data_IF_990316760732
#
_entry.id   IF_990316760732
#
_cell.length_a   1.000
_cell.length_b   1.000
_cell.length_c   1.000
_cell.angle_alpha   90.00
_cell.angle_beta   90.00
_cell.angle_gamma   90.00
#
_symmetry.space_group_name_H-M   'P 1'
#
loop_
_entity.id
_entity.type
_entity.pdbx_description
1 polymer ?
#
# COMPACT_ATOMS: atom_id res chain seq x y z
N UNK A 1 26.21 -17.58 -12.47
CA UNK A 1 25.68 -16.18 -12.25
C UNK A 1 24.72 -16.08 -11.12
N UNK A 2 25.91 -14.95 -10.22
CA UNK A 2 24.82 -14.41 -9.02
C UNK A 2 23.59 -13.96 -9.46
N UNK A 3 22.40 -14.71 -8.33
CA UNK A 3 21.27 -14.16 -8.89
C UNK A 3 20.91 -13.16 -8.24
N UNK A 4 21.21 -11.88 -8.51
CA UNK A 4 21.32 -10.45 -8.05
C UNK A 4 20.04 -9.88 -7.88
N UNK A 5 19.23 -10.58 -6.95
CA UNK A 5 17.34 -10.04 -6.60
C UNK A 5 17.55 -8.78 -5.44
N UNK A 6 16.90 -8.11 -5.95
CA UNK A 6 16.23 -6.83 -5.35
C UNK A 6 14.88 -6.80 -4.52
N UNK A 7 14.85 -6.36 -3.19
CA UNK A 7 13.08 -5.90 -3.39
C UNK A 7 13.49 -4.55 -2.10
N UNK A 8 11.93 -3.83 -3.51
CA UNK A 8 11.91 -2.90 -2.92
C UNK A 8 10.72 -2.39 -2.01
N UNK A 9 11.24 -1.72 -0.66
CA UNK A 9 9.80 -1.37 -0.06
C UNK A 9 10.10 0.29 -0.12
N UNK A 10 8.44 0.63 -0.29
CA UNK A 10 8.53 2.33 -0.81
C UNK A 10 7.28 2.49 0.66
N UNK A 11 8.07 3.66 0.98
CA UNK A 11 7.04 3.90 2.38
C UNK A 11 6.26 5.27 2.35
N UNK A 12 5.19 5.05 2.72
CA UNK A 12 3.84 6.51 2.07
C UNK A 12 3.63 6.74 3.91
N UNK A 13 3.90 8.01 4.50
CA UNK A 13 3.89 8.06 5.80
C UNK A 13 2.44 8.56 6.28
N UNK A 14 1.14 8.55 4.91
CA UNK A 14 0.33 8.84 5.43
C UNK A 14 -0.78 8.48 5.62
N UNK A 15 -1.61 8.75 6.44
CA UNK A 15 -2.78 8.39 7.40
C UNK A 15 -3.75 9.07 7.43
N UNK A 16 -5.33 8.91 7.38
CA UNK A 16 -6.19 9.70 7.80
C UNK A 16 -6.17 10.20 9.18
N UNK A 17 -5.88 9.18 10.11
CA UNK A 17 -6.30 9.18 11.70
C UNK A 17 -4.89 7.76 11.84
N UNK A 18 -3.98 8.65 12.89
CA UNK A 18 -3.48 7.58 13.55
C UNK A 18 -4.57 6.52 14.32
N UNK A 19 -4.15 5.15 14.62
CA UNK A 19 -4.75 4.06 15.39
C UNK A 19 -3.98 3.78 16.79
N UNK A 20 -4.41 3.76 18.31
CA UNK A 20 -4.46 3.80 19.33
C UNK A 20 -3.20 2.71 19.52
N UNK A 21 -3.27 1.51 18.76
CA UNK A 21 -1.69 0.84 18.98
C UNK A 21 -0.45 1.16 17.82
N UNK A 22 -0.73 1.77 16.48
CA UNK A 22 0.21 1.86 15.76
C UNK A 22 1.08 2.68 16.05
N UNK A 23 2.55 2.00 16.10
CA UNK A 23 3.76 2.41 16.16
C UNK A 23 4.22 3.31 15.10
N UNK A 24 4.10 2.61 13.51
CA UNK A 24 4.62 2.99 12.24
C UNK A 24 4.86 4.74 12.31
N UNK A 25 5.56 4.89 11.26
CA UNK A 25 6.13 6.21 10.90
C UNK A 25 4.86 7.22 10.37
N UNK A 26 3.36 7.33 11.13
CA UNK A 26 2.80 7.82 9.83
C UNK A 26 1.98 9.11 10.57
N UNK A 27 1.79 9.89 9.86
CA UNK A 27 0.92 10.82 10.04
C UNK A 27 -0.52 11.80 9.34
N UNK A 28 -1.29 12.02 9.38
CA UNK A 28 -2.40 13.00 8.92
C UNK A 28 -1.20 14.14 7.64
N UNK A 29 -1.78 14.59 6.69
CA UNK A 29 -1.05 15.13 6.10
C UNK A 29 -2.19 15.59 4.67
N UNK A 30 -2.20 17.34 4.39
CA UNK A 30 -3.20 17.83 3.46
C UNK A 30 -2.33 17.06 2.47
N UNK A 31 -2.86 17.00 0.91
CA UNK A 31 -2.79 16.58 -0.70
C UNK A 31 -1.90 17.99 -0.79
N UNK A 32 -0.88 18.77 -0.31
CA UNK A 32 -0.14 19.79 -1.33
C UNK A 32 1.25 18.85 -0.03
N UNK A 33 1.07 18.26 1.00
CA UNK A 33 2.39 17.78 1.55
C UNK A 33 2.66 16.43 0.87
N UNK A 34 1.37 15.61 0.31
CA UNK A 34 1.53 14.64 -0.28
C UNK A 34 2.16 14.78 -1.76
N UNK A 35 1.48 15.45 -2.48
CA UNK A 35 2.70 16.20 -3.81
C UNK A 35 3.90 16.36 -3.56
N UNK A 36 4.41 17.00 -2.58
CA UNK A 36 5.83 17.42 -2.06
C UNK A 36 6.81 16.04 -1.90
N UNK A 37 6.22 15.22 -0.71
CA UNK A 37 6.24 14.07 -1.06
C UNK A 37 6.58 13.08 -1.35
N UNK A 38 5.69 12.53 -2.81
CA UNK A 38 5.86 11.92 -3.74
C UNK A 38 7.00 12.53 -4.88
N UNK A 39 7.42 13.80 -4.99
CA UNK A 39 7.98 14.14 -5.86
C UNK A 39 9.66 13.85 -5.41
N UNK A 40 9.69 13.99 -3.90
CA UNK A 40 11.33 13.90 -3.38
C UNK A 40 10.97 12.29 -3.76
N UNK A 41 10.30 11.36 -3.20
CA UNK A 41 10.22 10.28 -3.54
C UNK A 41 10.76 9.58 -5.28
N UNK A 42 10.03 10.03 -5.94
CA UNK A 42 10.43 10.22 -7.61
C UNK A 42 11.81 10.53 -7.90
N UNK A 43 12.03 11.25 -6.89
CA UNK A 43 13.66 10.96 -7.24
C UNK A 43 14.85 10.75 -6.31
N UNK A 44 14.28 9.85 -5.30
CA UNK A 44 14.84 9.30 -4.54
C UNK A 44 15.51 7.71 -5.16
N UNK A 45 13.59 7.36 -5.99
CA UNK A 45 13.99 6.08 -6.22
C UNK A 45 14.65 6.44 -8.00
N UNK A 46 14.84 7.26 -8.63
CA UNK A 46 15.66 7.57 -9.87
C UNK A 46 17.11 7.30 -9.44
N UNK A 47 17.41 8.40 -8.21
CA UNK A 47 18.48 8.10 -7.50
C UNK A 47 19.06 6.95 -7.62
N UNK A 48 18.66 5.92 -6.63
CA UNK A 48 19.09 4.12 -6.28
C UNK A 48 18.67 3.85 -7.89
N UNK A 49 17.69 4.15 -8.75
CA UNK A 49 17.87 2.85 -9.80
C UNK A 49 19.03 3.22 -10.75
N UNK A 50 19.80 4.37 -11.01
CA UNK A 50 21.10 4.67 -11.62
C UNK A 50 22.14 3.62 -10.77
N UNK A 51 22.05 3.09 -9.85
CA UNK A 51 22.93 2.42 -8.88
C UNK A 51 22.74 1.09 -8.51
N UNK A 52 21.89 0.49 -8.90
CA UNK A 52 21.09 -0.88 -8.84
C UNK A 52 20.98 -1.75 -10.16
N UNK A 53 21.67 -0.89 -11.35
CA UNK A 53 21.51 -1.62 -12.61
C UNK A 53 21.91 -3.20 -12.84
N UNK A 54 22.42 -3.34 -11.82
CA UNK A 54 23.10 -4.92 -12.20
C UNK A 54 21.98 -5.77 -11.54
N UNK A 55 20.85 -5.15 -10.75
CA UNK A 55 19.62 -6.04 -9.72
C UNK A 55 18.58 -6.07 -10.73
N UNK A 56 17.71 -7.43 -10.30
CA UNK A 56 16.27 -7.42 -10.62
C UNK A 56 15.56 -7.36 -9.36
N UNK A 57 14.88 -6.51 -9.86
CA UNK A 57 13.42 -6.26 -8.58
C UNK A 57 12.61 -7.63 -8.88
N UNK A 58 12.52 -8.23 -7.55
CA UNK A 58 11.40 -9.69 -7.26
C UNK A 58 10.51 -9.55 -6.67
N UNK A 59 10.34 -8.32 -5.99
CA UNK A 59 9.11 -7.68 -5.40
C UNK A 59 9.29 -5.84 -4.86
N UNK A 60 8.02 -5.81 -4.81
CA UNK A 60 7.55 -4.30 -4.29
C UNK A 60 7.03 -4.55 -3.38
N UNK A 61 6.77 -3.63 -2.35
CA UNK A 61 5.59 -3.43 -0.75
C UNK A 61 5.92 -1.88 -0.96
N UNK A 62 4.99 -1.68 -0.90
CA UNK A 62 4.45 0.31 -0.98
C UNK A 62 3.28 -0.29 0.70
N UNK A 63 4.12 0.21 1.48
CA UNK A 63 3.32 0.43 3.12
C UNK A 63 3.68 1.59 3.74
N UNK A 64 3.56 1.15 4.78
CA UNK A 64 3.69 2.61 6.37
C UNK A 64 2.63 2.64 6.67
N UNK A 65 2.04 3.91 6.69
CA UNK A 65 0.95 4.50 6.64
C UNK A 65 -0.40 4.04 5.62
N UNK A 66 -0.97 4.61 5.22
CA UNK A 66 -2.02 4.50 4.31
C UNK A 66 -1.75 4.53 2.93
N UNK A 67 -1.41 3.79 1.84
CA UNK A 67 -0.46 4.04 1.10
C UNK A 67 -2.27 3.92 -0.10
N UNK A 68 -3.17 3.72 0.41
CA UNK A 68 -4.61 3.33 -0.26
C UNK A 68 -5.16 4.57 0.11
N UNK A 69 -4.20 5.61 0.59
CA UNK A 69 -5.36 7.10 1.07
C UNK A 69 -4.76 8.08 0.23
N UNK A 70 -3.74 7.67 -0.35
CA UNK A 70 -3.13 8.90 -1.67
C UNK A 70 -3.66 8.64 -2.36
N UNK A 71 -4.17 9.29 -3.79
CA UNK A 71 -4.74 9.58 -4.70
C UNK A 71 -4.13 9.10 -5.58
N UNK A 72 -4.87 7.93 -6.81
CA UNK A 72 -4.42 7.15 -7.71
C UNK A 72 -3.10 7.51 -8.49
N UNK A 73 -3.26 9.38 -9.04
CA UNK A 73 -2.48 9.35 -9.87
C UNK A 73 -0.90 9.57 -9.62
N UNK A 74 -1.28 9.81 -7.89
CA UNK A 74 0.13 9.97 -7.38
C UNK A 74 0.79 8.59 -7.62
N UNK A 75 0.20 7.35 -6.88
CA UNK A 75 0.74 6.25 -6.76
C UNK A 75 0.74 5.47 -8.17
N UNK A 76 0.23 5.83 -9.40
CA UNK A 76 0.25 5.67 -10.82
C UNK A 76 1.81 6.31 -11.04
N UNK A 77 2.14 7.53 -10.78
CA UNK A 77 3.64 8.04 -11.01
C UNK A 77 4.45 7.21 -9.80
N UNK A 78 4.63 6.87 -8.91
CA UNK A 78 5.52 5.93 -8.09
C UNK A 78 5.77 4.75 -9.22
N UNK A 79 4.96 4.29 -9.35
CA UNK A 79 5.49 3.05 -10.34
C UNK A 79 5.43 2.95 -11.30
N UNK A 80 5.35 4.24 -12.36
CA UNK A 80 5.85 4.40 -13.49
C UNK A 80 7.75 4.70 -12.92
N UNK A 81 7.73 5.74 -12.28
CA UNK A 81 9.19 5.64 -12.06
C UNK A 81 9.91 4.34 -11.49
N UNK A 82 9.33 3.53 -10.66
CA UNK A 82 9.69 2.12 -10.48
C UNK A 82 10.45 1.26 -12.02
N UNK A 83 9.24 1.47 -12.54
CA UNK A 83 9.43 0.50 -13.58
C UNK A 83 10.49 1.37 -14.91
N UNK A 84 10.81 2.45 -14.84
CA UNK A 84 11.67 3.64 -15.42
C UNK A 84 12.84 3.39 -14.58
N UNK A 85 13.15 3.47 -13.83
CA UNK A 85 14.99 3.24 -12.96
C UNK A 85 14.89 1.83 -12.53
N UNK A 86 14.10 1.03 -12.61
CA UNK A 86 14.51 -0.71 -11.91
C UNK A 86 14.15 -1.77 -13.01
N UNK A 87 15.42 -2.45 -13.52
CA UNK A 87 14.91 -3.70 -13.90
C UNK A 87 13.47 -4.81 -13.28
N UNK A 88 12.73 -4.79 -13.47
CA UNK A 88 11.10 -5.12 -12.67
C UNK A 88 11.46 -6.64 -13.37
N UNK A 89 11.09 -7.70 -12.91
CA UNK A 89 11.04 -8.91 -13.43
C UNK A 89 9.68 -9.09 -13.94
N UNK A 90 8.71 -9.61 -14.67
CA UNK A 90 7.32 -10.00 -14.89
C UNK A 90 6.59 -10.83 -14.01
N UNK A 91 7.47 -11.59 -13.31
CA UNK A 91 6.75 -12.19 -12.45
C UNK A 91 6.74 -11.74 -10.45
N UNK A 92 7.47 -10.59 -10.85
CA UNK A 92 7.17 -9.63 -9.47
C UNK A 92 5.92 -9.79 -9.01
N UNK A 93 5.85 -10.10 -7.52
CA UNK A 93 5.15 -9.61 -6.61
C UNK A 93 5.18 -8.00 -6.55
N UNK A 94 4.09 -7.29 -6.63
CA UNK A 94 3.73 -6.31 -6.45
C UNK A 94 2.65 -5.83 -5.58
N UNK A 95 2.69 -5.31 -3.99
CA UNK A 95 1.66 -5.58 -3.45
C UNK A 95 1.86 -3.99 -2.30
N UNK A 96 0.32 -3.29 -1.75
CA UNK A 96 0.29 -2.65 -1.80
C UNK A 96 -0.54 -2.57 -0.39
N UNK A 97 -0.56 -1.78 1.08
CA UNK A 97 -1.29 -1.79 1.81
C UNK A 97 -2.37 -0.94 1.94
N UNK A 98 -3.41 -1.51 2.37
CA UNK A 98 -5.09 -0.97 1.92
C UNK A 98 -6.17 -0.89 3.03
N UNK A 99 -6.45 0.03 3.86
CA UNK A 99 -7.51 0.34 4.35
C UNK A 99 -8.83 0.30 4.25
N UNK A 100 -9.87 -0.97 4.70
CA UNK A 100 -10.81 -0.25 4.15
C UNK A 100 -12.22 0.47 4.05
N UNK A 101 -12.15 1.39 3.08
CA UNK A 101 -13.33 2.14 3.14
C UNK A 101 -11.96 3.25 1.85
N UNK A 102 -10.85 3.24 1.74
CA UNK A 102 -10.13 4.19 1.48
C UNK A 102 -9.62 3.91 -0.25
N UNK A 103 -10.14 2.39 -1.11
CA UNK A 103 -10.31 1.86 -2.14
C UNK A 103 -11.64 2.24 -3.03
N UNK A 104 -11.61 2.54 -4.00
CA UNK A 104 -12.66 2.67 -5.17
C UNK A 104 -12.58 1.66 -6.37
N UNK A 105 -13.39 1.49 -6.67
CA UNK A 105 -13.31 0.29 -8.20
C UNK A 105 -12.30 1.09 -9.21
N UNK A 106 -12.56 2.39 -9.30
CA UNK A 106 -11.54 3.32 -10.25
C UNK A 106 -10.34 3.01 -10.02
N UNK A 107 -9.69 3.09 -8.27
CA UNK A 107 -8.41 3.30 -7.67
C UNK A 107 -8.00 1.96 -8.10
N UNK A 108 -8.83 0.72 -7.54
CA UNK A 108 -8.49 -0.26 -7.93
C UNK A 108 -7.89 -0.89 -9.67
N UNK A 109 -8.80 -0.59 -10.28
CA UNK A 109 -8.93 -0.44 -11.64
C UNK A 109 -7.16 0.00 -11.92
N UNK A 110 -6.98 1.62 -11.59
CA UNK A 110 -5.59 2.32 -11.73
C UNK A 110 -4.37 1.40 -10.81
N UNK A 111 -4.59 0.67 -9.81
CA UNK A 111 -4.00 0.06 -9.53
C UNK A 111 -2.99 -0.84 -10.10
N UNK A 112 -4.22 -1.88 -10.66
CA UNK A 112 -3.88 -3.60 -11.57
C UNK A 112 -3.53 -2.71 -12.81
N UNK A 113 -3.48 -1.28 -13.48
CA UNK A 113 -2.88 -1.39 -15.10
C UNK A 113 -1.67 -0.48 -14.35
N UNK A 114 -1.26 -0.13 -12.79
CA UNK A 114 0.55 0.22 -12.50
C UNK A 114 1.09 -0.99 -12.10
N UNK A 115 0.62 -2.46 -12.61
CA UNK A 115 0.77 -3.47 -12.48
C UNK A 115 1.45 -4.31 -10.93
N UNK A 116 0.30 -3.38 -9.60
CA UNK A 116 -0.15 -3.74 -8.36
C UNK A 116 -1.02 -5.05 -8.74
N UNK A 117 -0.73 -6.03 -7.97
CA UNK A 117 -1.18 -8.09 -7.96
C UNK A 117 -1.25 -8.33 -7.15
N UNK A 118 -1.20 -7.66 -5.73
CA UNK A 118 -1.50 -8.17 -4.11
C UNK A 118 -2.19 -7.16 -3.89
N UNK A 119 -3.29 -7.26 -2.90
CA UNK A 119 -3.45 -6.11 -1.74
C UNK A 119 -3.50 -6.84 -0.39
N UNK A 120 -2.73 -6.04 0.71
CA UNK A 120 -2.61 -6.44 1.62
C UNK A 120 -4.23 -5.58 2.84
N UNK A 121 -5.06 -5.81 2.98
CA UNK A 121 -6.00 -5.00 3.79
C UNK A 121 -6.11 -5.39 5.06
N UNK A 122 -6.11 -3.64 5.80
CA UNK A 122 -5.96 -4.09 7.24
C UNK A 122 -7.57 -3.90 8.06
N UNK A 123 -8.05 -5.12 8.08
CA UNK A 123 -9.04 -5.34 9.02
C UNK A 123 -8.58 -5.05 10.21
N UNK A 124 -8.21 -6.09 10.87
CA UNK A 124 -7.84 -6.04 12.28
C UNK A 124 -8.66 -6.79 12.77
N UNK A 125 -9.84 -6.50 13.24
CA UNK A 125 -11.21 -7.14 13.95
C UNK A 125 -12.46 -7.36 12.91
N UNK A 126 -13.54 -8.40 12.98
CA UNK A 126 -14.58 -8.97 12.61
C UNK A 126 -15.57 -8.19 13.52
N UNK A 127 -15.15 -7.32 14.66
CA UNK A 127 -16.15 -6.89 15.87
C UNK A 127 -15.82 -5.81 15.81
N UNK A 128 -16.89 -4.81 15.85
CA UNK A 128 -16.94 -3.57 15.31
C UNK A 128 -16.45 -2.49 16.92
N UNK A 129 -16.55 -3.05 17.93
CA UNK A 129 -16.25 -2.84 19.49
C UNK A 129 -14.50 -2.80 19.40
N UNK A 130 -14.10 -3.82 19.15
CA UNK A 130 -13.11 -3.84 18.81
C UNK A 130 -12.04 -3.15 17.99
N UNK A 131 -13.08 -2.78 16.61
CA UNK A 131 -12.12 -1.88 16.08
C UNK A 131 -12.22 -0.53 16.21
N UNK A 132 -13.05 0.07 17.09
CA UNK A 132 -13.07 1.62 18.10
C UNK A 132 -12.58 1.42 19.03
N UNK A 133 -12.07 0.31 19.55
CA UNK A 133 -11.21 0.60 20.41
C UNK A 133 -9.92 0.68 20.14
N UNK A 134 -9.38 0.20 18.95
CA UNK A 134 -8.23 0.21 18.44
C UNK A 134 -8.09 1.48 17.62
N UNK A 135 -9.16 2.49 17.95
CA UNK A 135 -9.28 3.53 16.87
C UNK A 135 -9.52 3.68 15.56
N UNK A 136 -9.78 2.50 14.74
CA UNK A 136 -10.38 2.06 13.55
C UNK A 136 -11.11 2.97 13.29
N UNK A 137 -11.11 3.91 11.75
CA UNK A 137 -11.93 4.00 11.40
C UNK A 137 -13.21 3.46 10.83
N UNK A 138 -12.84 2.86 10.04
CA UNK A 138 -13.89 1.47 9.14
C UNK A 138 -14.50 0.91 10.12
N UNK A 139 -15.97 0.24 9.44
CA UNK A 139 -16.40 -1.00 10.21
C UNK A 139 -16.57 -2.45 9.39
N UNK A 140 -16.59 -3.22 10.22
CA UNK A 140 -16.28 -4.71 9.05
C UNK A 140 -17.50 -5.02 7.85
N UNK A 141 -18.65 -4.13 8.30
CA UNK A 141 -19.06 -4.26 6.88
C UNK A 141 -18.74 -3.29 5.60
N UNK A 142 -17.87 -2.34 5.79
CA UNK A 142 -16.77 -1.33 5.04
C UNK A 142 -16.05 -2.57 4.58
N UNK A 143 -15.16 -2.88 5.58
CA UNK A 143 -14.28 -4.36 5.07
C UNK A 143 -15.10 -5.23 4.00
N UNK A 144 -15.90 -5.53 4.16
CA UNK A 144 -16.47 -6.88 3.34
C UNK A 144 -16.84 -5.87 2.18
N UNK A 145 -16.98 -4.86 1.42
CA UNK A 145 -17.11 -4.08 0.67
C UNK A 145 -16.27 -3.82 0.05
N UNK A 146 -15.16 -3.35 0.57
CA UNK A 146 -13.51 -3.59 -0.02
C UNK A 146 -13.44 -4.72 -0.50
N UNK A 147 -13.29 -6.09 0.03
CA UNK A 147 -13.04 -6.95 -0.11
C UNK A 147 -13.71 -7.19 -1.39
N UNK A 148 -15.21 -7.33 -1.71
CA UNK A 148 -16.14 -7.47 -2.50
C UNK A 148 -15.30 -6.93 -4.07
N UNK A 149 -15.37 -5.23 -3.52
CA UNK A 149 -14.75 -4.46 -4.88
C UNK A 149 -13.06 -4.88 -5.62
N UNK A 150 -12.35 -5.49 -4.71
CA UNK A 150 -11.31 -6.48 -4.78
C UNK A 150 -11.23 -7.08 -5.68
N UNK A 151 -12.16 -7.84 -5.92
CA UNK A 151 -12.20 -9.48 -5.88
C UNK A 151 -13.01 -8.75 -7.20
N UNK A 152 -13.52 -8.29 -7.47
CA UNK A 152 -14.48 -7.37 -8.91
C UNK A 152 -13.66 -6.77 -9.55
N UNK A 153 -12.75 -6.01 -9.54
CA UNK A 153 -11.23 -5.84 -9.79
C UNK A 153 -10.46 -6.91 -10.45
N UNK A 154 -10.54 -7.77 -10.09
CA UNK A 154 -10.13 -8.94 -10.65
C UNK A 154 -8.41 -9.51 -9.48
N UNK A 155 -8.51 -9.00 -8.75
CA UNK A 155 -7.58 -9.15 -7.69
C UNK A 155 -7.77 -10.39 -7.03
N UNK A 156 -6.75 -11.94 -6.99
CA UNK A 156 -6.82 -12.86 -6.85
C UNK A 156 -5.98 -13.08 -5.42
N UNK A 157 -5.17 -12.49 -5.53
CA UNK A 157 -3.83 -12.69 -3.89
C UNK A 157 -4.47 -10.95 -3.19
N UNK A 158 -4.76 -11.98 -1.85
CA UNK A 158 -5.60 -10.66 -0.93
C UNK A 158 -5.42 -11.46 0.05
N UNK A 159 -4.23 -10.41 0.90
CA UNK A 159 -3.95 -10.85 2.35
C UNK A 159 -4.90 -9.68 3.00
N UNK A 160 -5.33 -10.56 4.69
CA UNK A 160 -5.96 -9.09 5.62
C UNK A 160 -5.16 -9.59 6.47
N UNK A 161 -5.06 -8.69 7.35
CA UNK A 161 -4.26 -8.21 8.83
C UNK A 161 -5.73 -8.71 9.72
N UNK A 162 -5.44 -9.11 10.47
CA UNK A 162 -5.95 -9.74 11.81
C UNK A 162 -4.98 -9.39 13.04
N UNK A 163 -5.40 -9.20 14.09
CA UNK A 163 -5.28 -8.83 15.47
C UNK A 163 -5.37 -9.69 16.56
N UNK A 164 -4.43 -10.56 17.07
CA UNK A 164 -4.92 -11.11 18.20
C UNK A 164 -4.64 -10.48 19.99
N UNK A 165 -5.30 -11.13 20.88
CA UNK A 165 -4.82 -10.86 21.90
C UNK A 165 -5.30 -9.25 22.67
N UNK A 166 -6.47 -8.96 21.84
CA UNK A 166 -6.45 -7.92 22.32
C UNK A 166 -7.31 -7.71 23.78
N UNK A 167 -7.49 -6.44 24.64
CA UNK A 167 -8.24 -6.04 25.63
C UNK A 167 -9.44 -6.78 25.21
N UNK A 168 -9.94 -7.79 26.32
CA UNK A 168 -11.52 -7.98 26.50
C UNK A 168 -12.00 -8.89 24.83
N UNK A 169 -10.82 -9.27 24.42
CA UNK A 169 -11.18 -9.70 23.57
C UNK A 169 -11.70 -11.79 23.51
#
# INVERSE_FOLDING_TARGET
MSNNNLELYIHTPFCVKKCAYCDFLSFPADTNTQIQYVHALLNEIRFYGERMGDYQVSTIYIGGGTPSWLEPELLVAIMDQVYKSFRVREDAEVSIECNPGTVTTSKLEAYRRAGINRLSIGLQSANNEELKMLGRIHTYEQFLKTYELARNAGYTNINVDLMSGLPHQ
#
